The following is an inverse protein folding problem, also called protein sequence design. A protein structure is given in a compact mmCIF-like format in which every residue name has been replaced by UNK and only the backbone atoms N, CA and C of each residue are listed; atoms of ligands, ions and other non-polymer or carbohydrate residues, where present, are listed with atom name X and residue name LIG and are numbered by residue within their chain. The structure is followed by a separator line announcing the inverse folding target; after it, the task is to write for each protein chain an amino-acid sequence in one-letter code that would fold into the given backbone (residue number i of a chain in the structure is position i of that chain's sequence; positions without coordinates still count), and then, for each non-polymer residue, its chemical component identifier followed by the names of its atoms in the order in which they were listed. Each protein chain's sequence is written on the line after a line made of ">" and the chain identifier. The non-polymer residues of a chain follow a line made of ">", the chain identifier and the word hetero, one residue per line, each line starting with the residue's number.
data_IF_228031040234
#
_entry.id   IF_228031040234
#
_cell.length_a   1.000
_cell.length_b   1.000
_cell.length_c   1.000
_cell.angle_alpha   90.00
_cell.angle_beta   90.00
_cell.angle_gamma   90.00
#
_symmetry.space_group_name_H-M   'P 1'
#
loop_
_entity.id
_entity.type
_entity.pdbx_description
1 polymer ?
#
# COMPACT_ATOMS: atom_id res chain seq x y z
N UNK A 1 11.66 -3.11 52.24
CA UNK A 1 10.53 -3.39 52.17
C UNK A 1 9.68 -2.80 51.39
N UNK A 2 8.77 -2.67 50.53
CA UNK A 2 7.72 -1.70 49.59
C UNK A 2 8.51 -0.56 48.80
N UNK A 3 8.35 -0.50 47.37
CA UNK A 3 7.33 -0.78 46.74
C UNK A 3 7.99 -0.75 45.37
N UNK A 4 8.49 -1.24 44.37
CA UNK A 4 8.57 -1.34 42.88
C UNK A 4 7.27 -1.75 41.89
N UNK A 5 6.36 -0.50 42.04
CA UNK A 5 4.90 -0.70 41.19
C UNK A 5 5.77 0.04 39.97
N UNK A 6 6.20 -0.54 39.50
CA UNK A 6 6.21 -0.54 37.78
C UNK A 6 5.22 -1.14 37.01
N UNK A 7 4.32 -0.26 36.85
CA UNK A 7 2.56 -0.26 36.22
C UNK A 7 3.29 0.17 34.79
N UNK A 8 4.12 -0.67 33.97
CA UNK A 8 4.11 -0.19 32.66
C UNK A 8 2.94 -1.44 32.12
N UNK A 9 1.66 -1.38 32.44
CA UNK A 9 0.70 -1.92 31.84
C UNK A 9 0.38 -0.71 30.12
N UNK A 10 0.19 -1.73 29.39
CA UNK A 10 -0.58 -1.20 28.06
C UNK A 10 -0.37 0.18 27.72
N UNK A 11 0.64 0.59 27.19
CA UNK A 11 0.73 1.28 25.66
C UNK A 11 1.03 0.78 24.76
N UNK A 12 0.23 -0.24 24.26
CA UNK A 12 -0.44 -0.16 22.43
C UNK A 12 0.03 0.93 21.74
N UNK A 13 1.69 1.55 22.06
CA UNK A 13 1.68 2.32 20.87
C UNK A 13 1.26 2.02 19.82
N UNK A 14 0.17 2.68 19.07
CA UNK A 14 -1.04 2.66 17.79
C UNK A 14 0.56 2.82 17.04
N UNK A 15 0.72 2.03 16.05
CA UNK A 15 1.56 2.54 15.19
C UNK A 15 1.39 3.20 14.05
N UNK A 16 1.71 4.34 13.96
CA UNK A 16 1.08 5.42 12.74
C UNK A 16 2.08 4.78 11.91
N UNK A 17 1.42 4.24 11.02
CA UNK A 17 2.21 4.43 9.57
C UNK A 17 2.45 5.10 8.60
N UNK A 18 3.18 6.07 7.97
CA UNK A 18 3.32 6.70 7.44
C UNK A 18 2.80 6.84 5.47
N UNK A 19 2.61 5.71 5.49
CA UNK A 19 2.06 5.02 4.32
C UNK A 19 1.82 3.41 4.32
N UNK A 20 0.98 3.31 3.17
CA UNK A 20 0.61 1.95 3.40
C UNK A 20 1.76 1.18 2.56
N UNK A 21 2.70 1.52 2.08
CA UNK A 21 3.82 0.92 1.51
C UNK A 21 4.43 0.33 2.90
N UNK A 22 4.94 1.62 4.04
CA UNK A 22 5.58 1.30 4.89
C UNK A 22 5.09 0.40 5.87
N UNK A 23 3.20 -0.37 6.03
CA UNK A 23 2.74 -0.82 6.27
C UNK A 23 2.80 -2.17 5.98
N UNK A 24 2.85 -2.75 4.52
CA UNK A 24 2.92 -3.35 3.85
C UNK A 24 4.14 -4.17 3.97
N UNK A 25 5.52 -3.56 4.09
CA UNK A 25 6.81 -3.80 4.11
C UNK A 25 7.12 -4.84 5.54
N UNK A 26 6.48 -4.08 6.53
CA UNK A 26 6.52 -4.89 7.73
C UNK A 26 5.72 -5.60 7.88
N UNK A 27 4.06 -5.97 7.44
CA UNK A 27 3.61 -7.30 7.18
C UNK A 27 3.02 -8.14 6.21
N UNK A 28 3.78 -7.74 5.11
CA UNK A 28 3.58 -8.65 4.08
C UNK A 28 4.82 -8.56 3.34
N UNK A 29 5.92 -8.88 3.70
CA UNK A 29 7.53 -8.45 3.54
C UNK A 29 7.70 -9.40 2.06
N UNK A 30 7.22 -10.10 1.74
CA UNK A 30 7.12 -11.03 1.09
C UNK A 30 6.44 -10.73 -0.60
N UNK A 31 5.20 -10.31 -0.44
CA UNK A 31 4.45 -9.70 -0.73
C UNK A 31 5.09 -8.17 -1.78
N UNK A 32 5.54 -7.54 -0.67
CA UNK A 32 5.87 -6.44 -1.26
C UNK A 32 7.48 -6.34 -1.93
N UNK A 33 8.05 -7.61 -1.34
CA UNK A 33 9.29 -7.72 -2.27
C UNK A 33 8.79 -8.22 -3.80
N UNK A 34 8.00 -9.08 -4.07
CA UNK A 34 7.46 -9.12 -5.39
C UNK A 34 6.77 -8.18 -6.13
N UNK A 35 6.48 -7.63 -5.70
CA UNK A 35 5.80 -5.72 -6.20
C UNK A 35 7.31 -4.79 -6.46
N UNK A 36 7.95 -4.92 -6.00
CA UNK A 36 9.10 -4.44 -6.36
C UNK A 36 9.79 -4.78 -7.23
N UNK A 37 10.13 -6.61 -7.74
CA UNK A 37 10.72 -6.44 -8.39
C UNK A 37 10.29 -6.67 -9.86
N UNK A 38 8.68 -6.65 -9.62
CA UNK A 38 7.73 -6.28 -11.25
C UNK A 38 8.02 -4.32 -10.95
N UNK A 39 8.81 -4.15 -11.54
CA UNK A 39 8.65 -2.51 -11.98
C UNK A 39 7.89 -2.42 -12.99
N UNK A 40 6.99 -2.36 -12.86
CA UNK A 40 6.09 -2.30 -14.32
C UNK A 40 6.28 -0.51 -14.60
N UNK A 41 7.14 -0.06 -15.60
CA UNK A 41 7.53 0.99 -16.63
C UNK A 41 6.19 1.87 -16.30
N UNK A 42 6.43 2.99 -15.59
CA UNK A 42 5.30 3.74 -15.17
C UNK A 42 4.55 4.48 -16.21
N UNK A 43 5.19 4.45 -17.93
CA UNK A 43 4.82 4.93 -19.19
C UNK A 43 3.90 4.21 -19.49
N UNK A 44 4.81 2.64 -19.78
CA UNK A 44 3.66 1.56 -19.80
C UNK A 44 2.25 1.56 -19.61
N UNK A 45 2.11 1.68 -17.71
CA UNK A 45 1.27 1.54 -17.31
C UNK A 45 -0.06 2.98 -17.44
N UNK A 46 0.90 4.03 -17.71
CA UNK A 46 0.27 5.48 -17.99
C UNK A 46 -0.44 4.93 -19.30
N UNK A 47 -0.27 4.56 -20.48
CA UNK A 47 -0.61 4.09 -22.12
C UNK A 47 -1.59 3.27 -21.88
N UNK A 48 -1.32 2.38 -21.14
CA UNK A 48 -2.16 0.87 -20.90
C UNK A 48 -3.71 1.69 -20.41
N UNK A 49 -3.66 2.72 -18.92
CA UNK A 49 -4.81 3.23 -18.39
C UNK A 49 -5.41 4.13 -19.39
N UNK A 50 -4.62 5.09 -20.24
CA UNK A 50 -5.01 6.09 -21.14
C UNK A 50 -6.45 5.23 -22.35
N UNK A 51 -5.68 4.07 -23.01
CA UNK A 51 -6.17 3.47 -23.86
C UNK A 51 -7.55 2.65 -23.83
N UNK A 52 -7.94 1.81 -22.40
CA UNK A 52 -8.75 1.58 -21.82
C UNK A 52 -9.97 2.40 -21.16
N UNK A 53 -9.24 4.18 -20.93
CA UNK A 53 -10.15 4.77 -20.67
C UNK A 53 -10.68 5.32 -21.87
N UNK A 54 -10.24 5.25 -22.79
CA UNK A 54 -10.52 5.85 -24.39
C UNK A 54 -11.27 4.77 -24.91
N UNK A 55 -11.48 3.46 -24.99
CA UNK A 55 -12.01 2.29 -25.20
C UNK A 55 -13.75 2.77 -24.71
N UNK A 56 -13.47 3.16 -23.32
CA UNK A 56 -14.98 2.92 -22.09
C UNK A 56 -15.77 4.04 -22.70
N UNK A 57 -15.14 5.30 -23.36
CA UNK A 57 -15.05 6.66 -23.42
C UNK A 57 -16.11 6.33 -24.78
N UNK A 58 -15.25 5.20 -25.91
CA UNK A 58 -15.67 5.02 -27.77
C UNK A 58 -17.37 4.29 -27.55
N UNK A 59 -17.00 3.05 -26.50
CA UNK A 59 -18.54 2.40 -25.87
C UNK A 59 -19.37 3.21 -25.52
N UNK A 60 -19.26 4.30 -24.68
CA UNK A 60 -20.17 5.05 -24.33
C UNK A 60 -21.16 6.26 -25.39
N UNK A 61 -20.34 6.26 -26.52
CA UNK A 61 -20.64 7.34 -27.37
C UNK A 61 -20.99 6.73 -28.95
N UNK A 62 -20.64 4.87 -28.95
CA UNK A 62 -21.40 4.78 -29.62
C UNK A 62 -23.08 3.92 -29.75
N UNK A 63 -23.50 4.35 -28.28
CA UNK A 63 -24.96 4.27 -28.05
C UNK A 63 -25.55 5.59 -28.08
#
# INVERSE_FOLDING_TARGET
>A
MRGKEKELRGKKQDQVYRSTQEFEKKFFPNSFKKRSVESMDPHALAISLAEESLGKIRRQLVK
#
